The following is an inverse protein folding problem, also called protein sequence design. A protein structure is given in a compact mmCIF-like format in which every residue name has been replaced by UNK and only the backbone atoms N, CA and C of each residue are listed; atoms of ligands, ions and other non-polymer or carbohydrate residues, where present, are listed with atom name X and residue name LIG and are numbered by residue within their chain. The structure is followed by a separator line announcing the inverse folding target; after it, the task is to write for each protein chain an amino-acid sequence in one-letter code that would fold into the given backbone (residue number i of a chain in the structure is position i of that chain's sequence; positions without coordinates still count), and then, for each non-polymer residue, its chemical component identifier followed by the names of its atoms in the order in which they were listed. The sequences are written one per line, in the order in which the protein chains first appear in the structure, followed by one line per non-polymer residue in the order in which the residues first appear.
data_IF_586900789120
#
_entry.id   IF_586900789120
#
_cell.length_a   1.000
_cell.length_b   1.000
_cell.length_c   1.000
_cell.angle_alpha   90.00
_cell.angle_beta   90.00
_cell.angle_gamma   90.00
#
_symmetry.space_group_name_H-M   'P 1'
#
loop_
_entity.id
_entity.type
_entity.pdbx_description
1 polymer ?
#
# COMPACT_ATOMS: atom_id res chain seq x y z
N UNK A 1 0.55 30.62 2.39
CA UNK A 1 0.26 30.08 0.75
C UNK A 1 0.49 28.50 0.37
N UNK A 2 -0.51 27.61 0.23
CA UNK A 2 -0.41 26.90 0.39
C UNK A 2 -0.36 26.23 -1.44
N UNK A 3 0.96 26.14 -1.46
CA UNK A 3 1.11 25.76 -2.88
C UNK A 3 0.48 24.13 -3.52
N UNK A 4 -0.52 24.00 -4.13
CA UNK A 4 -1.46 23.27 -4.62
C UNK A 4 -0.51 22.27 -6.35
N UNK A 5 0.38 21.38 -6.44
CA UNK A 5 0.77 20.71 -7.50
C UNK A 5 0.19 19.97 -7.83
N UNK A 6 -0.63 20.00 -8.82
CA UNK A 6 -1.64 19.32 -9.47
C UNK A 6 -0.92 17.69 -9.67
N UNK A 7 0.02 17.90 -10.34
CA UNK A 7 0.59 16.57 -10.86
C UNK A 7 1.62 16.02 -10.24
N UNK A 8 1.84 16.53 -8.95
CA UNK A 8 2.39 15.69 -7.35
C UNK A 8 2.07 14.71 -7.51
N UNK A 9 1.56 13.97 -7.88
CA UNK A 9 1.50 12.17 -7.65
C UNK A 9 2.02 11.92 -6.17
N UNK A 10 1.24 12.45 -5.07
CA UNK A 10 1.76 12.22 -3.60
C UNK A 10 2.14 10.78 -3.73
N UNK A 11 3.13 10.17 -4.13
CA UNK A 11 3.82 9.17 -3.33
C UNK A 11 3.67 8.79 -1.92
N UNK A 12 2.42 8.08 -1.80
CA UNK A 12 2.20 7.86 -0.27
C UNK A 12 3.37 7.65 0.38
N UNK A 13 3.96 8.19 1.56
CA UNK A 13 5.47 8.71 1.87
C UNK A 13 5.02 7.24 2.84
N UNK A 14 6.00 6.45 2.31
CA UNK A 14 5.83 4.74 2.88
C UNK A 14 5.97 4.89 4.35
N UNK A 15 6.61 5.50 4.63
CA UNK A 15 6.67 5.79 6.35
C UNK A 15 5.49 5.79 6.68
N UNK A 16 4.72 6.72 6.56
CA UNK A 16 3.30 7.37 7.09
C UNK A 16 2.03 6.29 7.29
N UNK A 17 2.50 5.43 5.90
CA UNK A 17 1.35 4.19 5.22
C UNK A 17 2.24 3.44 6.08
N UNK A 18 3.20 3.12 6.63
CA UNK A 18 3.43 1.92 7.59
C UNK A 18 3.26 2.60 9.14
N UNK A 19 3.77 3.39 9.50
CA UNK A 19 3.05 3.73 10.52
C UNK A 19 1.66 3.94 11.04
N UNK A 20 0.50 4.60 10.18
CA UNK A 20 -1.08 3.78 9.83
C UNK A 20 -1.43 2.38 10.08
N UNK A 21 -0.66 1.74 9.30
CA UNK A 21 -0.13 0.20 9.39
C UNK A 21 -0.45 -0.48 10.53
N UNK A 22 1.01 0.40 11.30
CA UNK A 22 1.46 0.06 12.27
C UNK A 22 0.81 0.17 13.64
N UNK A 23 -0.04 1.27 13.59
CA UNK A 23 -1.26 1.93 14.44
C UNK A 23 -2.53 0.95 14.51
N UNK A 24 -2.86 0.83 13.12
CA UNK A 24 -4.00 -0.06 13.05
C UNK A 24 -4.00 -1.42 13.04
N UNK A 25 -3.30 -2.17 12.65
CA UNK A 25 -2.94 -3.17 12.70
C UNK A 25 -1.63 -3.65 13.67
N UNK A 26 -1.97 -3.08 14.90
CA UNK A 26 -1.45 -3.21 16.12
C UNK A 26 -0.20 -4.49 16.74
N UNK A 27 -1.15 -5.18 16.23
CA UNK A 27 -1.27 -7.62 16.58
C UNK A 27 -0.26 -7.71 15.26
N UNK A 28 -0.05 -7.47 14.23
CA UNK A 28 0.43 -8.33 13.30
C UNK A 28 1.41 -7.64 12.83
N UNK A 29 3.05 -8.62 13.19
CA UNK A 29 3.95 -7.96 12.43
C UNK A 29 4.56 -8.33 10.63
N UNK A 30 4.07 -9.32 10.65
CA UNK A 30 3.75 -10.35 9.72
C UNK A 30 3.09 -9.12 8.17
N UNK A 31 2.23 -8.81 8.49
CA UNK A 31 1.33 -7.75 7.36
C UNK A 31 2.45 -6.71 6.50
N UNK A 32 2.97 -6.40 7.34
CA UNK A 32 4.44 -5.18 6.84
C UNK A 32 4.75 -5.38 5.86
N UNK A 33 5.05 -6.54 5.89
CA UNK A 33 5.99 -7.10 4.74
C UNK A 33 5.03 -7.69 3.02
N UNK A 34 4.26 -8.11 3.26
CA UNK A 34 3.44 -8.42 1.87
C UNK A 34 3.24 -7.17 1.78
N UNK A 35 2.52 -5.99 2.35
CA UNK A 35 2.12 -4.61 1.63
C UNK A 35 3.32 -4.09 1.31
N UNK A 36 4.81 -3.98 2.12
CA UNK A 36 5.89 -2.99 1.56
C UNK A 36 6.04 -3.77 -0.28
N UNK A 37 5.94 -5.22 0.01
CA UNK A 37 6.63 -5.65 -1.08
C UNK A 37 5.36 -5.25 -2.36
N UNK A 38 3.86 -5.27 -1.88
CA UNK A 38 3.13 -4.81 -3.44
C UNK A 38 3.44 -3.20 -3.58
N UNK A 39 4.06 -2.24 -2.64
CA UNK A 39 4.47 -0.73 -2.89
C UNK A 39 5.69 -1.05 -4.19
N UNK A 40 6.30 -2.19 -4.22
CA UNK A 40 7.76 -2.04 -5.48
C UNK A 40 7.61 -2.92 -6.18
N UNK A 41 6.31 -3.68 -6.99
CA UNK A 41 6.22 -4.29 -7.69
C UNK A 41 5.74 -3.69 -9.25
N UNK A 42 6.74 -4.23 -9.94
CA UNK A 42 6.37 -3.38 -11.79
C UNK A 42 5.47 -4.14 -12.35
N UNK A 43 4.83 -4.81 -12.21
CA UNK A 43 3.79 -5.88 -12.92
C UNK A 43 2.16 -5.98 -11.81
N UNK A 44 1.10 -5.88 -12.51
CA UNK A 44 0.03 -6.23 -12.17
C UNK A 44 -0.18 -7.34 -11.15
N UNK A 45 0.30 -8.30 -12.38
CA UNK A 45 0.23 -9.94 -11.72
C UNK A 45 0.87 -10.21 -10.49
N UNK A 46 2.09 -9.65 -10.44
CA UNK A 46 2.97 -9.49 -9.22
C UNK A 46 1.81 -8.75 -7.97
N UNK A 47 1.70 -7.83 -8.22
CA UNK A 47 0.76 -7.24 -6.93
C UNK A 47 -0.50 -8.16 -6.90
N UNK A 48 -1.26 -8.62 -7.69
CA UNK A 48 -2.25 -9.72 -7.37
C UNK A 48 -1.99 -10.22 -6.43
N UNK A 49 -1.16 -11.38 -6.51
CA UNK A 49 -0.09 -12.37 -6.09
C UNK A 49 0.15 -11.95 -4.64
N UNK A 50 0.74 -10.92 -4.33
CA UNK A 50 1.24 -10.17 -3.32
C UNK A 50 -0.20 -9.97 -2.03
N UNK A 51 -0.87 -9.46 -2.82
CA UNK A 51 -2.17 -8.70 -2.14
C UNK A 51 -3.15 -10.86 -1.92
N UNK A 52 -3.21 -11.61 -2.43
CA UNK A 52 -3.77 -12.74 -2.35
C UNK A 52 -2.89 -13.38 -0.76
N UNK A 53 -1.59 -13.03 -1.21
CA UNK A 53 -1.25 -13.37 0.14
C UNK A 53 -1.23 -12.42 1.52
N UNK A 54 -1.32 -11.32 1.48
CA UNK A 54 -1.89 -10.61 2.78
C UNK A 54 -3.45 -10.52 3.00
N UNK A 55 -4.42 -11.04 1.71
CA UNK A 55 -5.86 -11.26 2.21
C UNK A 55 -5.55 -12.76 2.83
N UNK A 56 -4.61 -13.36 2.28
CA UNK A 56 -4.98 -15.18 3.27
C UNK A 56 -4.36 -15.21 4.64
N UNK A 57 -3.05 -14.36 4.63
CA UNK A 57 -2.84 -13.80 6.28
C UNK A 57 -3.98 -13.24 7.05
N UNK A 58 -4.24 -11.77 6.13
CA UNK A 58 -5.29 -10.78 6.81
C UNK A 58 -6.05 -10.33 6.52
N UNK A 59 -7.06 -11.14 6.47
CA UNK A 59 -8.25 -10.28 5.60
C UNK A 59 -8.75 -8.91 6.16
N UNK A 60 -8.66 -8.74 7.14
CA UNK A 60 -8.99 -7.47 7.36
C UNK A 60 -8.58 -6.53 7.30
N UNK A 61 -6.90 -6.80 6.94
CA UNK A 61 -6.11 -5.64 7.19
C UNK A 61 -6.38 -5.10 5.05
N UNK A 62 -6.14 -6.36 4.73
CA UNK A 62 -6.79 -6.18 3.21
C UNK A 62 -8.04 -5.44 2.97
N UNK A 63 -9.21 -5.97 3.73
CA UNK A 63 -10.25 -5.56 3.46
C UNK A 63 -10.32 -3.37 3.55
N UNK A 64 -9.54 -3.57 4.81
CA UNK A 64 -9.22 -1.88 5.19
C UNK A 64 -8.59 -1.33 4.10
N UNK A 65 -7.75 -2.09 3.17
CA UNK A 65 -6.84 -1.53 2.29
C UNK A 65 -7.59 -1.10 1.00
N UNK A 66 -8.45 -1.79 0.65
CA UNK A 66 -9.54 -1.96 -0.44
C UNK A 66 -10.25 -0.41 -0.19
N UNK A 67 -10.18 -0.05 0.95
CA UNK A 67 -11.04 0.87 1.53
C UNK A 67 -10.65 2.17 1.04
N UNK A 68 -9.17 2.30 1.33
CA UNK A 68 -8.20 3.36 0.80
C UNK A 68 -7.54 3.27 -0.34
N UNK A 69 -7.74 2.39 -1.34
CA UNK A 69 -7.75 2.36 -2.94
C UNK A 69 -6.02 1.89 -2.68
N UNK A 70 -5.81 0.82 -2.49
CA UNK A 70 -4.46 -0.13 -2.21
C UNK A 70 -3.82 -0.32 -3.06
N UNK A 71 -4.44 0.06 -4.37
CA UNK A 71 -3.94 0.08 -5.70
C UNK A 71 -3.21 1.52 -5.85
N UNK A 72 -3.15 2.42 -5.30
CA UNK A 72 -2.56 3.93 -5.70
C UNK A 72 -1.34 3.78 -4.80
N UNK A 73 -1.36 3.17 -4.02
CA UNK A 73 0.28 3.10 -3.03
C UNK A 73 1.35 2.26 -4.11
N UNK A 74 0.89 0.89 -5.13
CA UNK A 74 1.74 0.38 -5.83
C UNK A 74 2.23 1.09 -7.15
N UNK A 75 3.76 1.07 -7.48
CA UNK A 75 4.49 1.57 -8.35
C UNK A 75 4.03 1.64 -9.54
N UNK A 76 3.10 0.18 -9.82
CA UNK A 76 2.77 -0.04 -10.83
C UNK A 76 1.45 0.42 -11.45
N UNK A 77 0.59 1.04 -10.39
CA UNK A 77 -0.96 2.02 -11.04
C UNK A 77 -0.62 3.09 -10.71
N UNK A 78 1.01 3.15 -10.18
CA UNK A 78 1.13 4.99 -9.94
C UNK A 78 2.72 4.82 -10.33
N UNK A 79 3.18 4.94 -11.60
CA UNK A 79 4.46 5.10 -12.05
C UNK A 79 4.56 6.65 -11.89
N UNK A 80 6.15 6.74 -10.76
CA UNK A 80 6.88 7.61 -10.58
C UNK A 80 7.01 7.96 -11.87
N UNK A 81 6.97 9.25 -12.42
CA UNK A 81 7.29 10.34 -13.42
C UNK A 81 9.32 10.53 -13.49
#
# INVERSE_FOLDING_TARGET
MKVIIPDATHGVFEYQLAKNLKQHCRKQGDVINPYYRSTYVYSVEEFDRVMAELKAMHAEVYDELLVFGIQKFSRVYNPIK
#
